data_IF_758634219260
#
_entry.id   IF_758634219260
#
_cell.length_a   1.000
_cell.length_b   1.000
_cell.length_c   1.000
_cell.angle_alpha   90.00
_cell.angle_beta   90.00
_cell.angle_gamma   90.00
#
_symmetry.space_group_name_H-M   'P 1'
#
loop_
_entity.id
_entity.type
_entity.pdbx_description
1 polymer ?
#
# COMPACT_ATOMS: atom_id res chain seq x y z
N UNK A 1 16.18 -23.19 4.57
CA UNK A 1 17.39 -23.06 3.17
C UNK A 1 16.66 -22.10 2.42
N UNK A 2 17.32 -21.20 2.15
CA UNK A 2 16.85 -19.85 1.81
C UNK A 2 16.38 -20.09 0.86
N UNK A 3 14.88 -20.05 0.14
CA UNK A 3 14.53 -19.75 -0.87
C UNK A 3 14.54 -18.54 -1.94
N UNK A 4 15.20 -17.67 -1.27
CA UNK A 4 15.97 -16.86 -2.49
C UNK A 4 16.18 -17.27 -3.85
N UNK A 5 15.15 -16.71 -4.41
CA UNK A 5 14.88 -16.56 -5.88
C UNK A 5 16.46 -16.53 -6.56
N UNK A 6 17.08 -17.63 -6.78
CA UNK A 6 18.73 -17.94 -6.99
C UNK A 6 18.96 -16.86 -8.33
N UNK A 7 19.78 -15.39 -8.00
CA UNK A 7 20.02 -14.69 -9.46
C UNK A 7 19.15 -13.29 -9.53
N UNK A 8 17.63 -13.42 -8.77
CA UNK A 8 17.23 -12.21 -8.58
C UNK A 8 17.30 -11.29 -8.13
N UNK A 9 17.51 -9.82 -9.06
CA UNK A 9 18.04 -8.59 -7.83
C UNK A 9 16.89 -8.70 -6.69
N UNK A 10 17.68 -8.46 -5.52
CA UNK A 10 16.91 -7.97 -4.44
C UNK A 10 16.91 -6.37 -4.14
N UNK A 11 15.45 -6.55 -3.23
CA UNK A 11 14.85 -4.96 -2.93
C UNK A 11 14.85 -4.42 -1.94
N UNK A 12 15.33 -3.78 -0.67
CA UNK A 12 14.84 -3.43 0.83
C UNK A 12 13.69 -2.66 0.61
N UNK A 13 13.54 -1.86 -0.40
CA UNK A 13 12.31 -1.32 -0.58
C UNK A 13 11.18 -1.28 -1.34
N UNK A 14 10.63 -1.35 -1.30
CA UNK A 14 8.81 -1.41 -1.94
C UNK A 14 8.41 -0.14 -2.07
N UNK A 15 7.68 0.25 -3.40
CA UNK A 15 6.90 0.93 -3.95
C UNK A 15 5.51 0.54 -4.66
N UNK A 16 4.39 0.50 -3.47
CA UNK A 16 2.89 0.37 -4.15
C UNK A 16 2.45 1.20 -5.07
N UNK A 17 2.12 1.46 -6.10
CA UNK A 17 1.85 2.70 -6.89
C UNK A 17 0.10 2.72 -7.09
N UNK A 18 -0.58 3.65 -6.18
CA UNK A 18 -1.85 3.55 -6.44
C UNK A 18 -2.48 4.58 -7.49
N UNK A 19 -3.89 4.96 -7.57
CA UNK A 19 -4.02 5.60 -9.03
C UNK A 19 -3.33 6.89 -9.35
N UNK A 20 -3.27 6.96 -10.62
CA UNK A 20 -2.17 7.80 -10.93
C UNK A 20 -0.56 7.38 -11.06
N UNK A 21 0.15 6.68 -10.20
CA UNK A 21 1.23 5.80 -10.07
C UNK A 21 1.04 4.06 -10.74
N UNK A 22 1.52 4.53 -11.67
CA UNK A 22 1.53 2.82 -12.43
C UNK A 22 2.94 2.82 -13.24
N UNK A 23 3.87 3.82 -12.60
CA UNK A 23 5.35 3.33 -13.47
C UNK A 23 5.97 4.25 -12.43
N UNK A 24 7.16 4.07 -12.17
CA UNK A 24 8.34 4.81 -11.66
C UNK A 24 8.72 6.06 -12.97
N UNK A 25 8.14 7.12 -13.52
CA UNK A 25 9.16 7.87 -15.09
C UNK A 25 10.36 8.12 -14.13
N UNK A 26 11.20 8.00 -14.96
CA UNK A 26 12.72 8.35 -15.16
C UNK A 26 13.74 7.51 -14.52
N UNK A 27 12.78 6.38 -13.67
CA UNK A 27 14.08 5.20 -13.17
C UNK A 27 14.15 4.10 -13.80
N UNK A 28 15.63 3.97 -14.20
CA UNK A 28 16.15 3.13 -15.00
C UNK A 28 15.64 1.63 -14.75
N UNK A 29 14.72 0.95 -15.52
CA UNK A 29 14.45 -0.58 -15.02
C UNK A 29 15.37 -1.22 -14.80
N UNK A 30 15.75 -1.97 -14.28
CA UNK A 30 16.56 -3.55 -13.93
C UNK A 30 15.86 -4.72 -14.46
N UNK A 31 14.89 -5.00 -14.18
CA UNK A 31 13.91 -6.35 -14.08
C UNK A 31 12.82 -5.36 -14.17
N UNK A 32 11.93 -6.78 -14.90
CA UNK A 32 10.59 -7.47 -14.32
C UNK A 32 10.05 -8.67 -14.05
N UNK A 33 9.43 -8.67 -12.88
CA UNK A 33 9.83 -10.40 -12.07
C UNK A 33 8.40 -10.81 -12.27
N UNK A 34 7.88 -11.91 -12.56
CA UNK A 34 6.60 -12.39 -12.65
C UNK A 34 7.18 -13.55 -10.78
N UNK A 35 5.92 -12.96 -9.93
CA UNK A 35 6.23 -13.52 -8.59
C UNK A 35 5.12 -14.65 -8.59
N UNK A 36 5.03 -16.15 -8.66
CA UNK A 36 4.38 -16.93 -8.37
C UNK A 36 3.87 -16.78 -6.62
N UNK A 37 2.77 -16.83 -6.08
CA UNK A 37 2.49 -16.97 -4.46
C UNK A 37 1.67 -17.66 -4.06
N UNK A 38 1.70 -18.16 -2.99
CA UNK A 38 0.63 -18.83 -2.62
C UNK A 38 -0.69 -18.66 -2.48
N UNK A 39 -0.87 -17.02 -2.62
CA UNK A 39 -2.27 -16.99 -2.55
C UNK A 39 -2.81 -16.37 -4.05
N UNK A 40 -2.18 -16.62 -4.88
CA UNK A 40 -2.45 -16.51 -6.44
C UNK A 40 -1.80 -15.58 -6.71
N UNK A 41 -2.30 -14.91 -7.85
CA UNK A 41 -1.29 -14.02 -8.61
C UNK A 41 -1.44 -12.43 -7.86
N UNK A 42 0.01 -11.86 -7.68
CA UNK A 42 -0.20 -10.34 -7.54
C UNK A 42 -0.93 -9.66 -8.53
N UNK A 43 -1.18 -7.97 -8.36
CA UNK A 43 -1.37 -7.12 -9.02
C UNK A 43 -1.35 -6.92 -10.60
N UNK A 44 -0.32 -7.48 -10.62
CA UNK A 44 0.70 -7.51 -11.43
C UNK A 44 2.13 -7.76 -11.30
N UNK A 45 3.21 -8.18 -12.90
CA UNK A 45 4.67 -7.84 -12.19
C UNK A 45 5.27 -6.73 -11.15
N UNK A 46 5.99 -7.64 -10.53
CA UNK A 46 7.26 -6.44 -10.00
C UNK A 46 8.08 -5.89 -10.71
N UNK A 47 8.28 -4.64 -11.07
CA UNK A 47 9.19 -3.95 -11.20
C UNK A 47 10.39 -3.58 -10.79
N UNK A 48 11.61 -4.12 -10.89
CA UNK A 48 12.96 -3.04 -10.33
C UNK A 48 13.46 -2.17 -11.00
N UNK A 49 13.14 -1.50 -10.29
CA UNK A 49 13.88 -0.17 -10.52
C UNK A 49 15.29 0.37 -9.97
N UNK A 50 16.05 1.51 -10.62
CA UNK A 50 17.12 2.36 -9.80
C UNK A 50 16.12 3.19 -9.17
N UNK A 51 15.71 3.88 -8.00
CA UNK A 51 15.69 5.55 -7.79
C UNK A 51 16.24 5.76 -6.82
N UNK A 52 16.94 6.79 -7.00
CA UNK A 52 17.93 7.62 -6.14
C UNK A 52 19.42 6.07 -5.83
N UNK A 53 19.42 6.06 -6.35
CA UNK A 53 21.10 5.00 -6.55
C UNK A 53 20.50 3.56 -5.76
N UNK A 54 19.37 3.29 -5.42
CA UNK A 54 18.56 2.24 -4.98
C UNK A 54 17.95 1.57 -5.79
N UNK A 55 17.62 -0.04 -5.86
CA UNK A 55 17.20 -1.04 -5.97
C UNK A 55 15.71 -0.80 -5.63
N UNK A 56 14.56 -0.42 -6.53
CA UNK A 56 13.00 -0.61 -5.70
C UNK A 56 12.01 -1.76 -6.03
N UNK A 57 11.87 -2.52 -5.45
CA UNK A 57 10.38 -3.44 -6.24
C UNK A 57 9.39 -2.25 -5.96
N UNK A 58 8.85 -2.01 -7.57
CA UNK A 58 7.39 -1.23 -7.76
C UNK A 58 6.13 -2.28 -7.92
N UNK A 59 5.29 -2.35 -7.69
CA UNK A 59 3.97 -2.84 -7.88
C UNK A 59 2.79 -1.66 -7.90
N UNK A 60 1.87 -2.01 -9.16
CA UNK A 60 1.18 -1.46 -9.27
C UNK A 60 -0.94 -1.94 -8.56
N UNK A 61 -0.90 -1.16 -7.41
CA UNK A 61 -1.80 -2.00 -6.82
C UNK A 61 -3.04 -1.97 -7.44
N UNK A 62 -3.41 -1.35 -8.57
CA UNK A 62 -4.43 -1.60 -9.22
C UNK A 62 -4.69 -2.48 -10.70
N UNK A 63 -3.19 -2.78 -10.81
CA UNK A 63 -2.66 -3.15 -12.18
C UNK A 63 -2.36 -2.83 -13.33
N UNK A 64 -2.14 -3.15 -14.54
CA UNK A 64 -1.87 -2.43 -15.56
C UNK A 64 -2.98 -1.66 -16.04
N UNK A 65 -3.30 0.07 -16.11
CA UNK A 65 -4.25 0.29 -16.50
C UNK A 65 -5.59 0.34 -16.16
N UNK A 66 -4.88 0.20 -14.66
CA UNK A 66 -6.00 0.28 -13.50
C UNK A 66 -7.58 -1.06 -13.55
N UNK A 67 -7.25 -1.63 -14.32
CA UNK A 67 -8.15 -3.14 -14.54
C UNK A 67 -8.58 -3.46 -13.05
N UNK A 68 -8.00 -3.58 -12.01
CA UNK A 68 -8.42 -4.71 -10.53
C UNK A 68 -8.98 -3.36 -9.75
N UNK A 69 -10.60 -3.25 -9.50
CA UNK A 69 -11.43 -2.96 -8.45
C UNK A 69 -10.58 -2.95 -7.54
N UNK A 70 -10.87 -1.95 -6.32
CA UNK A 70 -10.60 -2.05 -4.77
C UNK A 70 -10.58 -3.63 -4.00
N UNK A 71 -11.75 -3.88 -3.97
CA UNK A 71 -12.05 -4.86 -3.74
C UNK A 71 -11.94 -6.60 -4.04
N UNK A 72 -11.17 -6.54 -5.27
CA UNK A 72 -10.88 -7.45 -6.11
C UNK A 72 -8.93 -7.43 -6.06
N UNK A 73 -8.43 -6.23 -5.44
CA UNK A 73 -7.06 -6.66 -5.32
C UNK A 73 -6.67 -7.94 -4.25
N UNK A 74 -6.07 -8.78 -5.00
CA UNK A 74 -5.33 -9.65 -4.10
C UNK A 74 -4.14 -9.11 -3.23
N UNK A 75 -4.26 -8.73 -2.06
CA UNK A 75 -3.19 -7.84 -1.39
C UNK A 75 -2.77 -8.86 -0.47
N UNK A 76 -2.80 -10.13 -0.33
CA UNK A 76 -1.81 -10.48 0.43
C UNK A 76 -0.69 -11.49 -0.51
N UNK A 77 -1.01 -11.37 -1.82
CA UNK A 77 -0.09 -11.95 -2.67
C UNK A 77 0.65 -10.87 -3.02
N UNK A 78 0.22 -9.26 -3.18
CA UNK A 78 1.15 -8.06 -3.34
C UNK A 78 1.94 -8.08 -2.31
N UNK A 79 1.59 -8.15 -1.20
CA UNK A 79 2.48 -7.90 0.39
C UNK A 79 4.08 -8.86 0.61
N UNK A 80 3.20 -10.66 0.12
CA UNK A 80 3.91 -11.69 -0.23
C UNK A 80 5.02 -11.64 -1.15
N UNK A 81 4.60 -11.47 -2.41
CA UNK A 81 5.56 -10.88 -3.53
C UNK A 81 6.73 -9.69 -3.24
N UNK A 82 5.93 -8.58 -2.84
CA UNK A 82 7.18 -7.78 -2.01
C UNK A 82 8.46 -8.47 -0.76
N UNK A 83 7.88 -9.49 -0.14
CA UNK A 83 8.66 -9.84 1.03
C UNK A 83 9.14 -11.22 0.27
N UNK A 84 8.60 -11.94 -0.67
CA UNK A 84 10.18 -13.00 -1.18
C UNK A 84 10.94 -12.67 -1.95
N UNK A 85 11.21 -10.82 -2.46
CA UNK A 85 12.23 -10.32 -3.13
C UNK A 85 12.75 -9.08 -2.60
N UNK A 86 12.70 -9.63 -0.80
CA UNK A 86 13.83 -9.23 0.61
C UNK A 86 13.45 -7.67 0.78
N UNK A 87 11.79 -7.37 0.68
CA UNK A 87 11.77 -5.87 0.88
C UNK A 87 11.13 -6.00 2.49
N UNK A 88 12.04 -4.67 3.01
CA UNK A 88 11.24 -4.62 4.64
C UNK A 88 10.61 -3.17 4.70
N UNK A 89 10.65 -2.20 3.59
CA UNK A 89 10.07 -1.21 3.86
C UNK A 89 9.17 -0.65 2.83
N UNK A 90 8.30 -0.16 2.82
CA UNK A 90 6.99 -0.40 1.88
C UNK A 90 6.54 1.17 2.14
N UNK A 91 6.79 2.02 0.87
CA UNK A 91 6.19 3.17 0.71
C UNK A 91 4.94 3.28 -0.61
N UNK A 92 3.51 3.87 0.28
CA UNK A 92 2.47 3.68 -0.69
C UNK A 92 2.09 5.26 -0.98
N UNK A 93 1.29 5.08 -2.34
CA UNK A 93 0.29 6.51 -2.37
C UNK A 93 -0.43 6.21 -2.93
N UNK A 94 -1.65 7.08 -2.45
CA UNK A 94 -3.42 6.74 -2.33
C UNK A 94 -3.90 7.92 -2.36
N UNK A 95 -4.86 8.28 -3.11
CA UNK A 95 -5.45 9.06 -3.95
C UNK A 95 -6.79 8.77 -2.95
N UNK A 96 -7.17 10.17 -2.16
CA UNK A 96 -7.91 9.96 -0.74
C UNK A 96 -9.64 11.36 -1.36
N UNK A 97 -10.24 11.21 -0.05
CA UNK A 97 -11.33 12.48 0.12
C UNK A 97 -11.26 13.04 0.78
N UNK A 98 -10.98 14.18 1.35
CA UNK A 98 -11.20 14.92 2.80
C UNK A 98 -12.62 14.63 3.38
N UNK A 99 -12.63 14.64 4.19
CA UNK A 99 -13.85 14.49 5.41
C UNK A 99 -14.47 15.76 6.14
N UNK A 100 -13.13 16.54 6.27
CA UNK A 100 -13.60 17.99 7.55
C UNK A 100 -12.41 18.95 6.88
N UNK A 101 -12.38 20.23 7.62
CA UNK A 101 -12.22 21.56 7.69
C UNK A 101 -10.56 20.88 7.68
N UNK A 102 -9.68 21.35 6.69
CA UNK A 102 -7.95 21.19 6.92
C UNK A 102 -7.67 19.83 6.29
N UNK A 103 -8.29 19.04 6.07
CA UNK A 103 -8.23 18.14 5.09
C UNK A 103 -8.81 18.56 3.49
N UNK A 104 -8.78 19.52 3.23
CA UNK A 104 -9.45 19.77 1.62
C UNK A 104 -8.61 19.25 0.48
N UNK A 105 -8.67 19.09 -0.79
CA UNK A 105 -8.06 18.89 -2.02
C UNK A 105 -7.02 19.33 -2.26
N UNK A 106 -5.85 19.33 -3.09
CA UNK A 106 -4.21 19.43 -3.20
C UNK A 106 -3.51 19.33 -2.09
N UNK A 107 -4.37 18.83 -1.18
CA UNK A 107 -3.55 18.64 0.35
C UNK A 107 -2.86 17.20 0.29
N UNK A 108 -1.62 16.98 0.66
CA UNK A 108 -0.70 15.96 1.28
C UNK A 108 -1.28 15.59 2.38
N UNK A 109 -1.19 13.81 3.16
CA UNK A 109 -1.24 13.62 4.51
C UNK A 109 -0.66 12.66 4.66
N UNK A 110 0.03 12.79 5.63
CA UNK A 110 1.00 11.13 6.23
C UNK A 110 -0.01 10.61 6.83
N UNK A 111 -0.46 9.76 6.76
CA UNK A 111 -1.22 8.63 7.27
C UNK A 111 -0.80 8.00 8.44
N UNK A 112 -1.59 7.91 9.88
CA UNK A 112 -0.63 7.59 10.95
C UNK A 112 -1.65 6.55 11.27
N UNK A 113 -3.18 6.65 11.38
CA UNK A 113 -4.19 5.65 11.94
C UNK A 113 -5.37 4.92 10.87
N UNK A 114 -6.06 4.17 11.03
CA UNK A 114 -6.98 3.35 9.99
C UNK A 114 -7.37 3.47 10.43
N UNK A 115 -9.25 3.28 10.24
CA UNK A 115 -10.41 2.68 10.88
C UNK A 115 -10.99 1.88 9.49
N UNK A 116 -10.92 0.66 9.45
CA UNK A 116 -11.39 -0.38 8.57
C UNK A 116 -13.09 -0.55 8.52
N UNK A 117 -13.56 -0.42 7.12
CA UNK A 117 -15.22 -0.65 6.87
C UNK A 117 -14.96 -1.41 5.82
N UNK A 118 -14.04 -2.14 5.59
CA UNK A 118 -14.24 -3.00 4.60
C UNK A 118 -14.83 -4.33 4.80
N UNK A 119 -15.41 -5.31 3.84
CA UNK A 119 -15.59 -6.34 4.74
C UNK A 119 -15.17 -7.69 2.83
N UNK A 120 -15.32 -9.03 3.18
CA UNK A 120 -14.83 -10.13 2.48
C UNK A 120 -12.94 -10.21 1.83
N UNK A 121 -12.55 -9.36 2.59
CA UNK A 121 -11.09 -8.87 2.31
C UNK A 121 -10.29 -10.02 2.77
N UNK A 122 -9.74 -10.90 2.03
CA UNK A 122 -8.88 -11.37 2.56
C UNK A 122 -7.00 -10.53 3.20
N UNK A 123 -7.46 -10.43 4.74
CA UNK A 123 -6.80 -9.58 5.75
C UNK A 123 -5.70 -9.87 6.53
N UNK A 124 -5.37 -11.13 6.32
CA UNK A 124 -4.42 -11.82 7.13
C UNK A 124 -3.90 -13.19 6.72
N UNK A 125 -2.57 -13.27 6.96
CA UNK A 125 -1.81 -14.30 6.12
C UNK A 125 -1.66 -15.58 7.41
N UNK A 126 -2.54 -15.21 8.43
CA UNK A 126 -2.99 -16.54 9.83
C UNK A 126 -4.36 -16.62 9.91
N UNK A 127 -4.64 -16.92 8.63
CA UNK A 127 -6.28 -17.20 8.69
C UNK A 127 -6.96 -18.53 8.42
N UNK A 128 -5.73 -19.84 8.83
CA UNK A 128 -5.95 -21.26 8.70
C UNK A 128 -5.75 -21.98 8.05
N UNK A 129 -5.77 -21.20 6.76
CA UNK A 129 -6.10 -22.02 5.32
C UNK A 129 -5.01 -23.06 5.24
N UNK A 130 -4.99 -24.26 4.34
CA UNK A 130 -3.63 -25.03 4.34
C UNK A 130 -3.98 -24.68 2.44
N UNK A 131 -2.44 -24.31 2.27
CA UNK A 131 -1.77 -24.22 1.28
C UNK A 131 -1.30 -25.50 0.66
N UNK A 132 -1.49 -26.79 -0.46
CA UNK A 132 -0.88 -27.06 -0.97
C UNK A 132 -0.65 -28.65 -0.01
N UNK A 133 -1.37 -28.93 1.04
CA UNK A 133 -1.49 -29.37 1.89
C UNK A 133 -0.35 -29.00 3.09
N UNK A 134 -0.31 -28.23 3.07
CA UNK A 134 0.91 -27.83 3.79
C UNK A 134 0.27 -26.83 5.05
N UNK A 135 0.21 -27.14 6.56
CA UNK A 135 -0.86 -26.35 7.35
C UNK A 135 -0.11 -25.15 7.64
N UNK A 136 -1.31 -24.07 8.17
CA UNK A 136 -1.04 -22.90 8.70
C UNK A 136 -0.36 -23.01 9.61
N UNK A 137 1.00 -21.91 9.60
CA UNK A 137 1.71 -21.18 10.59
C UNK A 137 0.65 -21.04 12.22
N UNK A 138 -0.61 -21.50 12.34
CA UNK A 138 -1.33 -21.47 13.18
C UNK A 138 -1.85 -19.87 13.89
N UNK A 139 -2.59 -19.53 14.71
CA UNK A 139 -3.72 -18.27 14.76
C UNK A 139 -2.27 -17.48 15.50
N UNK A 140 -2.20 -16.13 14.94
CA UNK A 140 -1.38 -15.27 15.25
C UNK A 140 -2.01 -13.61 15.41
N UNK A 141 -1.75 -13.02 16.51
CA UNK A 141 -2.21 -11.56 16.54
C UNK A 141 -1.66 -10.62 16.45
N UNK A 142 -1.25 -10.10 15.86
CA UNK A 142 -0.57 -8.50 15.60
C UNK A 142 -1.14 -6.87 16.36
N UNK A 143 -0.22 -6.54 17.33
CA UNK A 143 -0.59 -5.66 17.57
C UNK A 143 -0.42 -4.64 16.81
N UNK A 144 -1.64 -4.08 16.29
CA UNK A 144 -2.02 -3.19 15.39
C UNK A 144 -2.19 -1.54 15.61
N UNK A 145 -1.49 -1.04 17.20
CA UNK A 145 -2.13 0.23 18.18
C UNK A 145 -1.44 1.21 16.56
N UNK A 146 -0.27 1.30 16.28
CA UNK A 146 0.24 1.80 15.36
C UNK A 146 0.54 1.17 13.85
N UNK A 147 -0.73 0.72 12.74
CA UNK A 147 -0.19 0.34 11.68
C UNK A 147 0.55 0.78 10.94
N UNK A 148 1.01 2.06 10.87
CA UNK A 148 2.04 2.74 10.10
C UNK A 148 3.14 3.06 10.79
N UNK A 149 4.39 2.72 9.77
CA UNK A 149 6.04 2.71 10.37
C UNK A 149 6.52 4.22 10.85
N UNK A 150 6.59 4.31 12.13
CA UNK A 150 6.66 5.90 12.61
C UNK A 150 7.99 6.17 11.80
N UNK A 151 9.02 5.61 11.61
CA UNK A 151 10.06 6.21 11.13
C UNK A 151 10.03 6.22 9.57
N UNK A 152 9.58 5.76 9.12
CA UNK A 152 9.01 5.68 7.22
C UNK A 152 8.19 7.20 6.75
N UNK A 153 7.07 7.50 7.94
CA UNK A 153 6.38 8.91 7.92
C UNK A 153 7.27 9.44 8.44
N UNK A 154 8.03 9.56 9.14
CA UNK A 154 9.59 10.60 9.40
C UNK A 154 9.92 11.23 8.25
N UNK A 155 10.28 9.86 7.36
CA UNK A 155 11.08 10.14 6.27
C UNK A 155 10.01 11.01 4.87
N UNK A 156 8.95 10.44 4.99
CA UNK A 156 8.22 11.03 4.22
C UNK A 156 7.75 12.03 4.27
N UNK A 157 7.48 12.64 5.49
CA UNK A 157 7.33 14.08 6.41
C UNK A 157 8.18 15.06 5.70
N UNK A 158 9.22 14.48 6.50
CA UNK A 158 10.82 15.19 5.76
C UNK A 158 10.66 15.50 4.05
N UNK A 159 10.83 14.57 3.39
CA UNK A 159 11.10 14.78 1.93
C UNK A 159 9.25 15.90 1.25
N UNK A 160 8.53 15.78 2.24
CA UNK A 160 7.15 16.68 1.91
C UNK A 160 8.02 18.26 2.24
N UNK A 161 8.53 18.17 3.31
CA UNK A 161 9.19 19.62 4.05
C UNK A 161 10.35 20.30 2.93
N UNK A 162 11.31 18.90 2.03
CA UNK A 162 12.29 19.54 1.94
C UNK A 162 11.84 20.17 0.09
N UNK A 163 10.87 19.73 -0.53
CA UNK A 163 9.96 19.76 -1.40
C UNK A 163 9.08 21.26 -1.43
N UNK A 164 9.06 21.81 -0.27
CA UNK A 164 8.14 23.07 0.03
C UNK A 164 6.59 22.92 -0.37
N UNK A 165 6.62 21.64 -0.07
CA UNK A 165 5.18 20.88 0.09
C UNK A 165 4.00 20.72 1.09
N UNK A 166 3.17 21.58 0.96
CA UNK A 166 1.90 21.39 2.10
C UNK A 166 1.15 20.51 2.20
N UNK A 167 1.58 20.16 3.55
CA UNK A 167 0.66 18.76 4.22
C UNK A 167 0.68 18.55 5.68
N UNK A 168 -0.39 17.50 5.53
CA UNK A 168 -1.06 17.80 7.31
C UNK A 168 -0.04 15.95 7.31
N UNK A 169 0.55 16.08 9.11
CA UNK A 169 1.87 15.28 9.22
C UNK A 169 0.77 13.70 10.14
N UNK A 170 -0.31 13.92 10.47
CA UNK A 170 -0.72 13.07 11.07
C UNK A 170 -2.42 12.80 10.10
N UNK A 171 -3.33 11.51 10.34
CA UNK A 171 -4.63 11.68 9.99
C UNK A 171 -5.05 10.68 9.71
N UNK A 172 -6.15 10.41 10.45
CA UNK A 172 -7.19 9.22 10.53
C UNK A 172 -7.80 8.41 9.42
N UNK A 173 -7.17 7.91 8.28
CA UNK A 173 -8.07 7.18 7.27
C UNK A 173 -9.10 6.14 7.32
N UNK A 174 -10.53 6.61 7.39
CA UNK A 174 -10.99 5.31 7.15
C UNK A 174 -11.37 4.59 5.76
N UNK A 175 -11.44 3.09 5.92
CA UNK A 175 -10.78 2.69 4.42
C UNK A 175 -12.88 1.59 4.56
N UNK A 176 -13.00 2.28 2.67
CA UNK A 176 -14.17 2.02 2.42
C UNK A 176 -14.10 0.84 1.49
N UNK A 177 -14.73 -0.15 1.17
CA UNK A 177 -15.10 -1.85 0.07
C UNK A 177 -14.97 -1.30 -1.15
N UNK A 178 -15.78 -0.05 -1.13
CA UNK A 178 -15.55 0.46 -2.91
C UNK A 178 -16.41 -0.75 -3.82
N UNK A 179 -15.97 -0.30 -5.20
CA UNK A 179 -15.95 0.89 -6.06
C UNK A 179 -16.71 2.06 -5.82
N UNK A 180 -18.20 1.89 -5.19
CA UNK A 180 -18.86 3.07 -4.98
C UNK A 180 -18.20 4.05 -3.76
N UNK A 181 -18.63 5.54 -3.94
CA UNK A 181 -18.37 6.72 -3.28
C UNK A 181 -19.11 6.44 -1.78
N UNK A 182 -19.02 7.15 -0.93
CA UNK A 182 -20.26 7.17 0.26
C UNK A 182 -21.26 7.51 -0.17
N UNK A 183 -22.14 7.66 0.77
CA UNK A 183 -22.96 8.82 0.85
C UNK A 183 -23.01 9.72 1.83
N UNK A 184 -24.24 10.30 1.96
CA UNK A 184 -23.58 11.27 2.47
C UNK A 184 -24.08 11.23 4.11
N UNK A 185 -24.74 10.36 4.44
CA UNK A 185 -24.95 10.22 5.92
C UNK A 185 -23.69 9.34 6.61
N UNK A 186 -23.45 8.28 5.52
CA UNK A 186 -22.04 7.46 5.71
C UNK A 186 -20.64 8.38 6.31
N UNK A 187 -20.35 9.74 4.92
CA UNK A 187 -19.75 10.44 5.15
C UNK A 187 -19.91 10.95 6.65
N UNK A 188 -20.69 11.38 6.89
CA UNK A 188 -21.08 11.98 8.30
C UNK A 188 -20.80 11.40 9.70
N UNK A 189 -21.07 10.00 9.62
CA UNK A 189 -21.06 9.03 10.36
C UNK A 189 -19.36 8.25 10.11
N UNK A 190 -18.33 8.59 9.49
CA UNK A 190 -16.91 8.49 9.56
C UNK A 190 -16.72 9.77 9.85
N UNK A 191 -17.09 10.79 9.78
CA UNK A 191 -16.76 12.16 10.79
C UNK A 191 -17.07 11.89 12.09
N UNK A 192 -17.88 11.64 12.81
CA UNK A 192 -18.19 11.52 13.78
C UNK A 192 -17.60 10.43 14.58
N UNK A 193 -16.77 9.32 14.09
CA UNK A 193 -15.95 8.46 14.19
C UNK A 193 -14.34 8.63 14.50
N UNK A 194 -14.43 10.01 14.00
CA UNK A 194 -12.72 10.50 14.56
C UNK A 194 -12.26 10.19 12.89
N UNK A 195 -12.99 9.66 11.43
CA UNK A 195 -11.73 9.66 10.74
C UNK A 195 -11.78 11.53 10.11
N UNK A 196 -10.35 11.79 9.50
CA UNK A 196 -10.25 12.84 8.63
C UNK A 196 -10.16 12.50 6.97
N UNK A 197 -9.81 11.34 6.55
CA UNK A 197 -9.85 11.59 5.36
C UNK A 197 -10.55 9.60 4.50
N UNK A 198 -10.85 9.45 3.64
CA UNK A 198 -11.70 8.36 3.11
C UNK A 198 -10.56 7.59 2.32
N UNK A 199 -10.30 6.01 2.30
CA UNK A 199 -10.10 5.70 0.88
C UNK A 199 -10.49 4.58 0.87
N UNK A 200 -10.34 3.77 -0.65
CA UNK A 200 -10.56 1.96 -0.67
C UNK A 200 -9.45 1.33 -0.76
N UNK A 201 -8.11 1.62 -0.91
CA UNK A 201 -7.02 0.63 -0.50
C UNK A 201 -5.86 0.74 0.60
N UNK A 202 -6.18 1.56 1.63
CA UNK A 202 -5.15 1.59 2.47
C UNK A 202 -5.49 0.60 3.62
N UNK A 203 -6.62 -0.57 3.45
CA UNK A 203 -6.83 -1.55 4.04
C UNK A 203 -6.84 -2.62 3.41
N UNK A 204 -5.95 -3.66 3.41
CA UNK A 204 -5.26 -4.41 4.56
C UNK A 204 -3.70 -4.31 5.03
N UNK A 205 -3.28 -3.21 3.48
CA UNK A 205 -2.09 -3.31 3.33
C UNK A 205 -0.96 -2.87 4.57
N UNK A 206 -1.22 -1.78 5.50
CA UNK A 206 -0.54 -1.71 6.24
C UNK A 206 -0.40 -3.08 7.41
N UNK A 207 -1.49 -3.57 7.75
CA UNK A 207 -1.43 -4.67 8.28
C UNK A 207 -1.07 -5.80 7.70
N UNK A 208 -0.83 -6.24 6.77
CA UNK A 208 -0.49 -7.19 6.22
C UNK A 208 1.05 -7.19 6.15
N UNK A 209 1.68 -6.00 5.96
CA UNK A 209 2.55 -5.80 5.94
C UNK A 209 3.78 -5.90 7.38
N UNK A 210 2.90 -5.51 8.13
CA UNK A 210 3.31 -5.60 9.34
C UNK A 210 3.17 -7.35 10.29
N UNK A 211 2.44 -8.03 9.38
CA UNK A 211 2.26 -9.35 9.95
C UNK A 211 3.75 -9.96 9.33
N UNK A 212 4.17 -10.03 7.95
CA UNK A 212 5.25 -10.13 7.17
C UNK A 212 6.79 -9.45 8.03
N UNK A 213 6.60 -8.64 9.01
CA UNK A 213 7.69 -7.61 9.65
C UNK A 213 7.90 -6.83 8.71
N UNK A 214 7.42 -6.13 7.79
CA UNK A 214 7.83 -5.08 6.75
C UNK A 214 7.33 -3.60 7.61
N UNK A 215 7.48 -2.54 7.83
CA UNK A 215 7.58 -1.07 7.70
C UNK A 215 6.69 -1.00 6.45
N UNK A 216 5.79 0.23 6.88
CA UNK A 216 4.69 0.58 5.72
C UNK A 216 4.55 1.66 6.14
N UNK A 217 4.51 2.74 5.31
CA UNK A 217 3.79 4.46 5.23
C UNK A 217 3.50 4.73 4.28
N UNK A 218 2.14 5.23 4.13
CA UNK A 218 1.58 5.97 3.17
C UNK A 218 1.39 7.69 2.81
N UNK A 219 1.89 8.04 1.36
CA UNK A 219 1.50 8.88 1.31
C UNK A 219 0.17 9.39 0.23
N UNK A 220 -0.64 9.99 1.16
CA UNK A 220 -1.82 10.10 0.83
C UNK A 220 -2.04 11.53 -0.19
N UNK A 221 -2.92 11.77 -0.90
CA UNK A 221 -2.96 12.86 -1.83
C UNK A 221 -4.77 13.31 -1.67
N UNK A 222 -4.87 14.47 -1.29
CA UNK A 222 -6.73 14.46 -1.29
C UNK A 222 -6.96 15.32 -2.69
N UNK A 223 -8.03 14.35 -3.68
CA UNK A 223 -8.59 14.59 -4.45
C UNK A 223 -9.89 15.34 -4.70
N UNK A 224 -10.67 15.78 -3.15
CA UNK A 224 -11.93 15.65 -3.38
C UNK A 224 -12.07 16.05 -1.57
N UNK A 225 -13.35 16.76 -1.85
CA UNK A 225 -14.19 16.73 -0.43
C UNK A 225 -15.40 15.59 -0.07
N UNK A 226 -14.96 14.55 -0.66
CA UNK A 226 -16.03 13.28 -0.57
C UNK A 226 -17.33 13.61 -0.55
N UNK A 227 -18.45 13.74 -0.43
CA UNK A 227 -19.65 14.16 -0.58
C UNK A 227 -20.06 15.63 -0.74
N UNK A 228 -18.97 16.21 -0.78
CA UNK A 228 -19.26 17.98 -0.79
C UNK A 228 -19.69 18.81 0.67
N UNK A 229 -18.98 18.18 1.35
CA UNK A 229 -18.93 19.10 2.86
C UNK A 229 -18.61 20.03 3.08
N UNK A 230 -17.67 20.68 2.19
CA UNK A 230 -17.63 22.16 2.23
C UNK A 230 -17.91 22.64 1.21
N UNK A 231 -19.41 22.62 0.18
CA UNK A 231 -20.05 23.07 -0.50
C UNK A 231 -19.21 23.22 -1.72
N UNK A 232 -18.69 22.22 -2.13
CA UNK A 232 -18.32 21.25 -3.78
C UNK A 232 -19.28 20.56 -3.90
N UNK A 233 -19.31 20.35 -5.65
CA UNK A 233 -19.79 19.04 -5.89
C UNK A 233 -19.33 17.67 -5.80
N UNK A 234 -20.20 16.81 -5.06
CA UNK A 234 -19.70 15.07 -4.85
C UNK A 234 -18.72 15.19 -5.55
N UNK A 235 -17.70 13.91 -5.19
CA UNK A 235 -16.55 13.47 -6.00
C UNK A 235 -17.01 12.43 -6.99
N UNK A 236 -16.11 12.53 -8.24
CA UNK A 236 -16.31 11.83 -9.58
C UNK A 236 -15.08 11.13 -9.82
N UNK A 237 -15.31 10.18 -10.79
CA UNK A 237 -14.08 9.61 -11.10
C UNK A 237 -13.06 10.17 -11.97
N UNK A 238 -13.60 10.72 -13.04
CA UNK A 238 -13.00 11.95 -14.09
C UNK A 238 -12.42 13.21 -12.62
N UNK A 239 -12.77 13.91 -11.97
CA UNK A 239 -12.61 14.49 -11.02
C UNK A 239 -11.06 14.34 -10.16
N UNK A 240 -11.12 12.99 -9.69
CA UNK A 240 -10.32 12.44 -8.98
C UNK A 240 -8.75 12.16 -10.01
N UNK A 241 -9.52 11.84 -11.21
CA UNK A 241 -7.83 11.34 -11.86
C UNK A 241 -7.68 12.67 -12.37
N UNK A 242 -8.24 13.23 -12.79
CA UNK A 242 -7.45 14.99 -13.59
C UNK A 242 -6.86 15.63 -12.81
N UNK A 243 -7.29 15.48 -11.08
CA UNK A 243 -6.19 16.50 -9.96
C UNK A 243 -4.95 14.97 -9.77
N UNK A 244 -5.36 14.19 -9.54
CA UNK A 244 -3.90 13.25 -9.83
C UNK A 244 -3.15 13.27 -10.91
N UNK A 245 -3.38 13.31 -12.12
CA UNK A 245 -2.17 13.83 -12.63
C UNK A 245 -1.66 15.19 -13.13
N UNK A 246 -2.26 16.18 -12.30
CA UNK A 246 -1.53 17.20 -11.79
C UNK A 246 -0.64 17.08 -10.59
N UNK A 247 -0.77 15.91 -9.04
CA UNK A 247 0.06 15.84 -8.18
C UNK A 247 1.41 14.81 -8.97
N UNK A 248 1.41 14.04 -10.15
CA UNK A 248 2.00 13.03 -10.30
C UNK A 248 3.61 13.29 -9.87
N UNK A 249 3.85 14.48 -10.51
CA UNK A 249 5.42 14.80 -10.77
C UNK A 249 5.31 15.09 -8.78
N UNK A 250 4.65 15.32 -8.18
CA UNK A 250 4.94 15.56 -6.57
C UNK A 250 4.92 14.64 -5.99
N UNK A 251 4.45 13.55 -6.13
CA UNK A 251 4.25 12.25 -5.54
C UNK A 251 5.21 11.64 -5.91
N UNK A 252 6.02 11.65 -7.11
CA UNK A 252 7.11 10.31 -7.81
C UNK A 252 8.14 11.88 -7.00
N UNK A 253 8.40 12.86 -6.73
CA UNK A 253 9.67 13.96 -6.19
C UNK A 253 9.47 12.94 -4.54
N UNK A 254 8.48 13.27 -4.13
CA UNK A 254 8.42 13.08 -2.30
C UNK A 254 9.06 11.56 -2.41
N UNK A 255 8.45 10.12 -2.72
CA UNK A 255 8.94 8.97 -2.93
C UNK A 255 10.62 8.36 -2.79
N UNK A 256 10.89 9.27 -3.95
CA UNK A 256 12.17 9.62 -4.93
C UNK A 256 13.37 9.63 -3.40
N UNK A 257 12.81 10.87 -2.95
CA UNK A 257 13.68 11.68 -1.95
C UNK A 257 13.35 10.81 -0.22
N UNK A 258 11.99 10.31 -0.75
CA UNK A 258 12.15 9.21 0.95
C UNK A 258 12.85 7.78 0.62
N UNK A 259 12.78 7.32 -0.40
CA UNK A 259 14.15 5.85 -0.71
C UNK A 259 15.23 6.82 -0.18
N UNK A 260 15.92 7.93 -1.09
CA UNK A 260 17.05 8.32 -0.77
C UNK A 260 17.24 8.35 0.87
N UNK A 261 16.18 9.24 1.64
CA UNK A 261 16.86 8.90 3.07
C UNK A 261 16.33 7.75 3.92
N UNK A 262 15.91 6.33 3.72
CA UNK A 262 16.03 5.38 4.41
C UNK A 262 17.41 4.62 4.22
N UNK A 263 17.87 4.58 5.45
CA UNK A 263 19.23 3.76 5.70
C UNK A 263 19.66 3.03 5.37
N UNK A 264 20.44 2.51 4.79
CA UNK A 264 20.79 1.36 4.18
C UNK A 264 20.46 -0.11 5.31
N UNK A 265 20.97 0.61 6.45
CA UNK A 265 20.54 -0.45 7.53
C UNK A 265 18.94 -0.30 8.52
N UNK A 266 18.31 -0.12 7.67
CA UNK A 266 17.16 0.07 7.98
C UNK A 266 16.31 -1.42 8.59
N UNK A 267 15.74 -1.92 9.43
CA UNK A 267 15.24 -2.61 9.47
C UNK A 267 13.60 -2.18 10.43
N UNK A 268 12.60 -2.91 9.88
CA UNK A 268 11.17 -2.79 10.24
C UNK A 268 10.97 -3.31 11.73
N UNK A 269 10.04 -2.99 12.58
CA UNK A 269 9.83 -3.25 14.25
C UNK A 269 9.69 -4.88 13.79
N UNK A 270 9.94 -5.85 14.72
CA UNK A 270 9.38 -7.28 14.56
C UNK A 270 8.47 -7.85 15.57
N UNK A 271 7.25 -7.16 14.75
CA UNK A 271 5.88 -7.10 15.18
C UNK A 271 5.26 -8.41 15.35
N UNK A 272 5.62 -9.42 14.80
CA UNK A 272 5.23 -10.99 14.51
C UNK A 272 6.55 -11.97 14.72
N UNK A 273 6.11 -12.96 15.59
CA UNK A 273 7.23 -14.09 15.85
C UNK A 273 8.17 -14.21 14.27
N UNK A 274 9.05 -14.19 13.87
CA UNK A 274 9.89 -14.28 13.06
C UNK A 274 9.91 -16.35 12.11
N UNK A 275 9.47 -17.01 13.58
CA UNK A 275 9.38 -18.20 12.76
C UNK A 275 8.16 -18.78 12.53
N UNK A 276 6.89 -17.95 12.58
CA UNK A 276 5.70 -18.10 12.16
C UNK A 276 5.69 -17.07 10.52
N UNK A 277 6.56 -15.90 10.36
CA UNK A 277 6.85 -15.55 9.22
C UNK A 277 7.60 -15.93 8.49
N UNK A 278 8.45 -16.75 8.72
CA UNK A 278 8.99 -17.76 7.87
C UNK A 278 8.69 -18.99 6.95
N UNK A 279 7.53 -19.45 8.38
CA UNK A 279 6.61 -20.05 7.75
C UNK A 279 5.62 -20.12 6.33
N UNK A 280 5.47 -18.62 6.99
CA UNK A 280 3.76 -18.15 6.05
C UNK A 280 5.12 -17.93 4.45
N UNK A 281 6.15 -17.50 4.30
CA UNK A 281 7.01 -17.28 3.57
C UNK A 281 7.68 -18.42 2.83
N UNK A 282 7.54 -19.56 3.79
CA UNK A 282 7.88 -21.27 2.99
C UNK A 282 6.80 -22.22 2.44
N UNK A 283 5.51 -21.24 1.97
CA UNK A 283 4.35 -21.95 1.54
C UNK A 283 4.84 -22.13 0.51
N UNK A 284 4.53 -22.85 -0.06
CA UNK A 284 4.63 -23.49 -1.63
C UNK A 284 3.55 -22.55 -2.76
N UNK A 285 3.89 -22.05 -3.86
CA UNK A 285 3.45 -21.02 -4.38
C UNK A 285 1.70 -21.95 -5.34
N UNK A 286 1.04 -21.60 -5.31
CA UNK A 286 -0.12 -21.89 -6.35
C UNK A 286 -0.33 -21.78 -7.54
N UNK A 287 0.76 -22.88 -7.92
CA UNK A 287 0.63 -22.73 -9.45
C UNK A 287 -1.35 -22.94 -10.20
N UNK A 288 -1.52 -22.00 -10.77
CA UNK A 288 -2.62 -22.24 -11.61
C UNK A 288 -2.98 -23.53 -12.33
N UNK A 289 -3.68 -24.41 -11.95
CA UNK A 289 -3.93 -25.57 -12.75
C UNK A 289 -4.49 -25.25 -14.07
N UNK A 290 -3.55 -24.60 -15.05
CA UNK A 290 -3.97 -24.60 -16.61
C UNK A 290 -5.63 -25.42 -16.76
N UNK A 291 -6.88 -24.37 -16.70
CA UNK A 291 -7.91 -24.85 -17.20
C UNK A 291 -7.83 -26.10 -18.28
N UNK A 292 -7.76 -27.37 -17.48
CA UNK A 292 -8.08 -28.43 -18.62
C UNK A 292 -9.65 -28.25 -19.87
N UNK A 293 -9.61 -27.23 -20.84
CA UNK A 293 -11.12 -27.28 -21.14
C UNK A 293 -10.74 -28.31 -22.61
#
# INVERSE_FOLDING_TARGET
>A
MDTALTGTPQARIGIIGGSGTYQLHGAAVLATVDVDTPYGPPSGPVTLADVAGRTVAFLPRHGGGHSLPPQKINYRANLWALKSLGVEAILSSSAVGGLREGFGPDTFVVTDQLIDRTWGRSDTFFDGTVVDGVPPAGVQHLPASEPFCPTLRAHVAAALASHNIGYVPQGTVVVINGPRFSTKAESAWYVTGGADIISMTQYPEPLLAAELNMGFANLAFITDSDTGHDGSEPVTADAVFARLKNAQHSVLAVLEATVAAISEDYHARPLMDQEAVRRIMALPAVREMADAR
#
